data_IF_876455004863
#
_entry.id   IF_876455004863
#
_cell.length_a   1.000
_cell.length_b   1.000
_cell.length_c   1.000
_cell.angle_alpha   90.00
_cell.angle_beta   90.00
_cell.angle_gamma   90.00
#
_symmetry.space_group_name_H-M   'P 1'
#
loop_
_entity.id
_entity.type
_entity.pdbx_description
1 polymer ?
#
# COMPACT_ATOMS: atom_id res chain seq x y z
N UNK A 1 -28.06 -16.07 4.82
CA UNK A 1 -26.78 -15.04 4.91
C UNK A 1 -25.61 -14.87 5.36
N UNK A 2 -25.66 -15.21 7.17
CA UNK A 2 -24.73 -14.78 7.58
C UNK A 2 -23.38 -15.29 7.44
N UNK A 3 -23.14 -16.45 6.37
CA UNK A 3 -21.70 -17.14 6.40
C UNK A 3 -20.65 -15.97 5.49
N UNK A 4 -21.12 -14.82 4.92
CA UNK A 4 -20.37 -14.50 4.29
C UNK A 4 -20.02 -12.85 5.19
N UNK A 5 -20.34 -12.78 6.37
CA UNK A 5 -19.71 -11.89 7.04
C UNK A 5 -18.47 -12.13 8.18
N UNK A 6 -17.83 -13.28 8.07
CA UNK A 6 -17.01 -14.18 8.38
C UNK A 6 -15.62 -14.30 7.54
N UNK A 7 -15.69 -13.53 6.42
CA UNK A 7 -15.00 -13.97 4.99
C UNK A 7 -13.27 -13.28 5.52
N UNK A 8 -12.71 -13.58 6.36
CA UNK A 8 -11.25 -12.97 6.51
C UNK A 8 -10.59 -12.78 5.35
N UNK A 9 -10.11 -11.52 4.77
CA UNK A 9 -9.61 -11.52 3.51
C UNK A 9 -7.72 -11.28 4.09
N UNK A 10 -7.22 -11.43 3.04
CA UNK A 10 -5.44 -11.03 3.44
C UNK A 10 -4.91 -10.54 2.33
N UNK A 11 -4.51 -9.26 2.08
CA UNK A 11 -3.98 -8.61 1.12
C UNK A 11 -2.64 -8.26 1.24
N UNK A 12 -1.90 -8.37 0.41
CA UNK A 12 -0.56 -8.10 0.24
C UNK A 12 -0.43 -7.34 -0.79
N UNK A 13 0.14 -6.02 -0.95
CA UNK A 13 0.61 -4.93 -1.75
C UNK A 13 1.88 -5.15 -1.82
N UNK A 14 2.33 -5.16 -3.15
CA UNK A 14 3.91 -5.82 -3.95
C UNK A 14 4.06 -4.50 -5.20
N UNK A 15 5.23 -3.36 -4.22
CA UNK A 15 4.88 -2.17 -5.07
C UNK A 15 6.24 -1.92 -5.35
N UNK A 16 6.72 -1.54 -6.44
CA UNK A 16 7.59 -1.70 -7.01
C UNK A 16 8.58 -0.06 -6.64
N UNK A 17 9.64 0.16 -6.67
CA UNK A 17 10.07 1.30 -6.49
C UNK A 17 11.92 1.16 -6.92
N UNK A 18 12.05 0.51 -8.44
CA UNK A 18 12.28 1.08 -9.42
C UNK A 18 12.10 2.82 -9.85
N UNK A 19 13.62 3.09 -10.11
CA UNK A 19 13.65 5.02 -10.63
C UNK A 19 12.36 4.89 -11.64
N UNK A 20 12.08 4.02 -12.41
CA UNK A 20 11.18 4.42 -13.56
C UNK A 20 9.48 5.16 -12.57
N UNK A 21 9.42 4.38 -11.69
CA UNK A 21 8.18 4.09 -10.92
C UNK A 21 7.70 5.63 -10.13
N UNK A 22 9.26 6.68 -9.90
CA UNK A 22 9.01 7.84 -9.59
C UNK A 22 9.33 9.12 -10.41
N UNK A 23 9.03 8.69 -12.05
CA UNK A 23 9.00 9.73 -12.75
C UNK A 23 7.49 9.93 -13.54
N UNK A 24 7.37 11.19 -13.50
CA UNK A 24 6.04 12.06 -14.21
C UNK A 24 5.52 11.12 -15.06
N UNK A 25 4.15 10.45 -15.03
CA UNK A 25 3.28 9.67 -15.91
C UNK A 25 2.39 10.51 -16.36
N UNK A 26 1.73 11.43 -17.43
CA UNK A 26 0.49 11.51 -18.52
C UNK A 26 0.27 10.70 -18.55
N UNK A 27 0.12 9.59 -18.49
CA UNK A 27 -1.26 8.54 -18.28
C UNK A 27 -1.36 8.02 -17.07
N UNK A 28 -1.37 8.44 -16.08
CA UNK A 28 -1.65 8.42 -14.83
C UNK A 28 -2.68 9.31 -14.46
N UNK A 29 -3.14 10.31 -15.32
CA UNK A 29 -3.83 11.08 -14.78
C UNK A 29 -3.77 12.41 -14.89
N UNK A 30 -3.91 13.31 -13.86
CA UNK A 30 -4.15 14.75 -13.54
C UNK A 30 -3.39 15.00 -12.53
N UNK A 31 -2.67 15.66 -11.86
CA UNK A 31 -3.08 16.14 -10.28
C UNK A 31 -3.55 16.34 -10.00
N UNK A 32 -3.74 15.93 -8.30
CA UNK A 32 -4.99 16.10 -7.61
C UNK A 32 -5.17 17.14 -6.89
N UNK A 33 -5.97 18.08 -6.40
CA UNK A 33 -5.82 18.57 -5.22
C UNK A 33 -4.76 18.71 -3.73
N UNK A 34 -5.05 17.13 -3.35
CA UNK A 34 -3.85 16.67 -2.59
C UNK A 34 -2.59 16.18 -3.11
N UNK A 35 -2.54 16.52 -4.47
CA UNK A 35 -1.13 15.67 -4.81
C UNK A 35 -0.86 16.21 -6.34
N UNK A 36 0.24 16.65 -6.28
CA UNK A 36 1.09 17.05 -7.60
C UNK A 36 1.26 16.18 -8.63
N UNK A 37 1.75 15.29 -8.12
CA UNK A 37 2.33 13.82 -8.48
C UNK A 37 1.41 13.24 -9.24
N UNK A 38 2.03 12.97 -10.51
CA UNK A 38 1.26 11.56 -11.48
C UNK A 38 2.34 10.82 -11.47
N UNK A 39 3.21 10.26 -10.68
CA UNK A 39 4.12 9.08 -10.89
C UNK A 39 3.75 8.02 -10.29
N UNK A 40 3.97 6.87 -11.34
CA UNK A 40 2.86 5.45 -10.73
C UNK A 40 3.66 5.13 -9.23
N UNK A 41 4.10 5.35 -8.73
CA UNK A 41 4.50 4.87 -7.20
C UNK A 41 3.24 6.09 -6.38
N UNK A 42 3.33 7.06 -6.44
CA UNK A 42 2.19 7.87 -6.07
C UNK A 42 0.90 7.26 -6.19
N UNK A 43 0.40 7.22 -7.22
CA UNK A 43 -0.62 6.66 -7.80
C UNK A 43 -1.06 5.39 -6.76
N UNK A 44 0.22 4.24 -6.65
CA UNK A 44 0.13 3.17 -6.08
C UNK A 44 -0.33 3.22 -4.33
N UNK A 45 0.51 3.99 -3.91
CA UNK A 45 0.69 4.32 -2.65
C UNK A 45 -1.07 4.81 -2.45
N UNK A 46 -1.62 6.13 -3.09
CA UNK A 46 -2.58 6.49 -2.98
C UNK A 46 -3.86 5.68 -3.00
N UNK A 47 -3.59 4.75 -4.02
CA UNK A 47 -4.79 3.41 -4.31
C UNK A 47 -4.27 2.29 -3.04
N UNK A 48 -3.53 1.94 -2.26
CA UNK A 48 -3.14 0.96 -1.47
C UNK A 48 -3.67 1.86 -0.33
N UNK A 49 -3.75 3.11 0.25
CA UNK A 49 -4.28 3.61 1.45
C UNK A 49 -5.76 4.10 1.64
N UNK A 50 -6.18 4.38 -0.44
CA UNK A 50 -7.69 4.45 -0.52
C UNK A 50 -8.22 2.70 0.22
N UNK A 51 -7.33 1.58 -0.36
CA UNK A 51 -8.24 0.41 0.22
C UNK A 51 -7.99 0.11 1.95
N UNK A 52 -7.03 0.96 2.11
CA UNK A 52 -6.74 0.62 3.34
C UNK A 52 -8.01 0.77 4.68
N UNK A 53 -8.55 2.08 4.21
CA UNK A 53 -9.43 2.96 4.87
C UNK A 53 -11.08 2.68 4.90
N UNK A 54 -11.04 1.99 3.55
CA UNK A 54 -12.50 1.47 2.92
C UNK A 54 -12.53 0.25 4.19
N UNK A 55 -11.04 -0.48 3.95
CA UNK A 55 -11.43 -1.78 4.99
C UNK A 55 -11.51 -1.68 6.09
N UNK A 56 -10.65 -0.67 6.58
CA UNK A 56 -11.23 -0.33 8.15
C UNK A 56 -12.90 -0.02 8.38
N UNK A 57 -13.34 0.34 7.15
CA UNK A 57 -14.94 0.91 7.66
C UNK A 57 -15.91 -0.34 7.31
N UNK A 58 -15.08 -1.37 6.27
CA UNK A 58 -16.20 -2.50 5.70
C UNK A 58 -15.77 -3.90 6.42
N UNK A 59 -14.29 -4.21 6.81
CA UNK A 59 -14.28 -5.27 7.43
C UNK A 59 -13.29 -5.23 8.36
N UNK A 60 -13.02 -4.51 9.40
CA UNK A 60 -12.16 -5.03 10.73
C UNK A 60 -11.28 -6.10 10.54
N UNK A 61 -11.75 -7.12 10.25
CA UNK A 61 -10.96 -8.18 10.71
C UNK A 61 -10.06 -8.44 9.54
N UNK A 62 -9.84 -7.60 8.12
CA UNK A 62 -9.12 -7.71 7.03
C UNK A 62 -7.51 -7.76 7.50
N UNK A 63 -6.32 -8.25 6.94
CA UNK A 63 -5.32 -8.12 7.06
C UNK A 63 -4.54 -7.13 5.71
N UNK A 64 -4.04 -6.62 6.01
CA UNK A 64 -3.41 -5.90 4.85
C UNK A 64 -1.74 -5.27 4.86
N UNK A 65 -0.84 -5.75 3.94
CA UNK A 65 0.27 -5.90 4.06
C UNK A 65 1.03 -5.01 2.50
N UNK A 66 2.44 -4.42 3.48
CA UNK A 66 2.69 -3.66 2.37
C UNK A 66 4.05 -3.99 1.97
N UNK A 67 4.54 -4.50 0.86
CA UNK A 67 6.14 -4.72 0.27
C UNK A 67 6.61 -3.79 -0.50
N UNK A 68 7.29 -3.40 -0.15
CA UNK A 68 8.16 -2.68 -1.37
C UNK A 68 9.54 -3.37 -2.14
N UNK A 69 9.87 -3.23 -3.08
CA UNK A 69 11.24 -4.29 -4.07
C UNK A 69 11.62 -2.88 -4.91
N UNK A 70 12.69 -3.39 -4.99
CA UNK A 70 13.94 -2.45 -5.73
C UNK A 70 14.25 -1.32 -4.60
N UNK A 71 14.32 -1.46 -3.85
CA UNK A 71 14.87 0.02 -3.01
C UNK A 71 16.00 -0.24 -2.77
N UNK A 72 16.77 1.01 -2.13
CA UNK A 72 17.85 1.31 -1.47
C UNK A 72 18.00 0.31 -0.61
N UNK A 73 17.17 0.12 0.53
CA UNK A 73 17.09 -0.34 1.77
C UNK A 73 16.45 -2.00 2.20
N UNK A 74 17.61 -2.78 2.60
CA UNK A 74 16.88 -3.90 3.12
C UNK A 74 16.41 -4.13 4.27
N UNK A 75 14.95 -4.53 4.55
CA UNK A 75 14.48 -4.86 5.88
C UNK A 75 13.16 -5.83 5.44
N UNK A 76 13.92 -7.07 5.65
CA UNK A 76 12.53 -7.89 5.76
C UNK A 76 13.36 -8.93 6.70
N UNK A 77 12.37 -10.03 7.30
CA UNK A 77 13.00 -11.08 8.50
C UNK A 77 13.93 -11.94 7.37
N UNK A 78 14.24 -12.38 6.13
CA UNK A 78 14.76 -13.32 5.36
C UNK A 78 15.96 -12.42 4.59
N UNK A 79 16.29 -11.59 5.11
CA UNK A 79 17.85 -10.52 4.56
C UNK A 79 17.46 -10.84 3.08
N UNK A 80 16.51 -10.31 2.75
CA UNK A 80 16.67 -10.65 1.05
C UNK A 80 16.98 -9.26 0.48
N UNK A 81 17.95 -9.02 -0.43
CA UNK A 81 18.56 -8.08 -0.72
C UNK A 81 17.21 -6.36 -1.46
N UNK A 82 17.14 -5.33 -1.54
CA UNK A 82 16.06 -4.47 -1.93
C UNK A 82 15.03 -4.97 -1.40
N UNK A 83 14.22 -5.45 -0.87
CA UNK A 83 13.14 -5.46 -0.51
C UNK A 83 13.15 -4.89 0.81
N UNK A 84 12.01 -4.21 1.44
CA UNK A 84 11.61 -3.56 2.45
C UNK A 84 9.97 -3.79 2.91
N UNK A 85 9.74 -4.45 3.92
CA UNK A 85 8.27 -4.56 4.56
C UNK A 85 7.71 -3.37 5.06
N UNK A 86 7.05 -2.49 4.68
CA UNK A 86 6.98 -1.20 5.11
C UNK A 86 5.62 -1.76 5.84
N UNK A 87 4.98 -2.22 5.76
CA UNK A 87 3.84 -2.32 6.69
C UNK A 87 3.37 -4.23 6.95
N UNK A 88 3.30 -4.84 7.86
CA UNK A 88 3.57 -6.34 8.26
C UNK A 88 1.82 -6.46 7.81
N UNK A 89 1.24 -8.14 7.16
CA UNK A 89 0.55 -8.07 7.14
C UNK A 89 -0.44 -8.12 8.57
N UNK A 90 -1.25 -7.23 8.62
CA UNK A 90 -2.14 -7.00 9.88
C UNK A 90 -3.16 -6.41 9.92
N UNK A 91 -4.38 -6.44 10.96
CA UNK A 91 -5.40 -5.52 10.69
C UNK A 91 -4.98 -4.25 10.37
N UNK A 92 -5.34 -3.42 9.45
CA UNK A 92 -5.22 -1.83 9.33
C UNK A 92 -5.88 -1.18 10.64
N UNK A 93 -4.73 -0.29 11.26
CA UNK A 93 -5.53 0.77 12.29
C UNK A 93 -5.16 2.34 12.15
N UNK A 94 -5.73 3.29 12.64
CA UNK A 94 -5.44 4.66 12.57
C UNK A 94 -4.07 4.60 12.70
N UNK A 95 -3.72 4.29 13.46
CA UNK A 95 -1.90 4.65 13.58
C UNK A 95 -1.11 4.23 12.41
N UNK A 96 -1.44 3.35 11.61
CA UNK A 96 -1.03 2.94 10.83
C UNK A 96 -1.00 3.88 9.27
N UNK A 97 -2.56 4.05 8.81
CA UNK A 97 -2.91 4.93 8.10
C UNK A 97 -2.32 6.46 8.34
N UNK A 98 -2.09 7.07 9.68
CA UNK A 98 -0.94 8.09 9.84
C UNK A 98 0.06 8.11 9.48
N UNK A 99 0.89 7.20 9.32
CA UNK A 99 2.19 6.75 8.76
C UNK A 99 2.48 7.00 7.45
N UNK A 100 1.66 6.86 6.51
CA UNK A 100 0.92 7.22 4.79
C UNK A 100 0.79 8.07 4.61
N UNK A 101 0.54 9.46 5.38
CA UNK A 101 -0.03 10.78 5.48
C UNK A 101 1.45 11.56 5.48
#
# INVERSE_FOLDING_TARGET
IEAVKDMKDSVIFLVDCHRSMYEQNMFNGRPTEDCDSTSSIDCVLRAALSFMKTKIITSDNDKIGIILYGCAKTQNSLNLPNICVMQRLDTPDAATIKNFQ
#
